data_IF_471685145532
#
_entry.id   IF_471685145532
#
_cell.length_a   1.000
_cell.length_b   1.000
_cell.length_c   1.000
_cell.angle_alpha   90.00
_cell.angle_beta   90.00
_cell.angle_gamma   90.00
#
_symmetry.space_group_name_H-M   'P 1'
#
loop_
_entity.id
_entity.type
_entity.pdbx_description
1 polymer ?
#
# COMPACT_ATOMS: atom_id res chain seq x y z
N UNK A 1 5.72 -19.08 18.71
CA UNK A 1 5.37 -17.62 18.25
C UNK A 1 4.83 -16.81 19.09
N UNK A 2 5.30 -15.39 20.32
CA UNK A 2 4.53 -14.67 21.05
C UNK A 2 3.24 -14.42 20.19
N UNK A 3 2.35 -14.60 21.09
CA UNK A 3 1.04 -14.51 21.05
C UNK A 3 0.16 -15.18 20.03
N UNK A 4 0.95 -16.37 19.34
CA UNK A 4 0.51 -16.80 18.02
C UNK A 4 0.75 -16.32 17.07
N UNK A 5 0.72 -15.05 16.51
CA UNK A 5 1.16 -14.70 15.04
C UNK A 5 1.28 -13.20 15.84
N UNK A 6 2.06 -12.23 15.19
CA UNK A 6 2.25 -11.05 15.42
C UNK A 6 1.82 -10.26 14.51
N UNK A 7 1.46 -8.76 14.96
CA UNK A 7 1.23 -7.77 14.17
C UNK A 7 -0.35 -7.46 13.97
N UNK A 8 -0.54 -6.82 12.39
CA UNK A 8 -1.78 -7.21 12.21
C UNK A 8 -2.50 -8.52 11.79
N UNK A 9 -1.88 -9.04 11.68
CA UNK A 9 -2.14 -10.53 11.68
C UNK A 9 -3.14 -10.87 12.85
N UNK A 10 -2.37 -10.63 14.29
CA UNK A 10 -2.36 -11.54 15.12
C UNK A 10 -4.34 -11.77 15.19
N UNK A 11 -4.93 -13.25 15.72
CA UNK A 11 -6.10 -13.68 15.61
C UNK A 11 -7.27 -13.36 16.52
N UNK A 12 -6.65 -12.05 17.31
CA UNK A 12 -7.56 -11.07 17.78
C UNK A 12 -7.84 -9.92 16.66
N UNK A 13 -7.55 -9.41 16.69
CA UNK A 13 -7.55 -8.51 15.06
C UNK A 13 -9.11 -8.93 13.98
N UNK A 14 -8.97 -10.56 13.80
CA UNK A 14 -9.59 -10.76 13.22
C UNK A 14 -10.96 -11.80 13.61
N UNK A 15 -12.10 -11.28 13.17
CA UNK A 15 -13.22 -12.57 14.19
C UNK A 15 -13.28 -13.82 14.08
N UNK A 16 -14.34 -14.58 14.85
CA UNK A 16 -13.91 -15.96 14.42
C UNK A 16 -14.50 -16.38 13.29
N UNK A 17 -14.70 -17.96 12.55
CA UNK A 17 -15.04 -17.91 11.27
C UNK A 17 -13.53 -17.72 10.48
N UNK A 18 -12.54 -16.73 10.97
CA UNK A 18 -11.08 -16.72 9.91
C UNK A 18 -10.58 -17.68 9.98
N UNK A 19 -9.64 -18.05 8.92
CA UNK A 19 -8.31 -18.90 8.78
C UNK A 19 -7.36 -18.48 9.72
N UNK A 20 -7.13 -19.32 10.44
CA UNK A 20 -5.26 -18.84 11.10
C UNK A 20 -4.25 -19.13 10.83
N UNK A 21 -4.35 -20.06 9.64
CA UNK A 21 -3.08 -20.96 8.94
C UNK A 21 -3.81 -20.89 7.47
N UNK A 22 -2.48 -20.51 6.71
CA UNK A 22 -2.89 -20.84 5.14
C UNK A 22 -1.97 -22.13 4.50
N UNK A 23 -2.65 -22.70 3.74
CA UNK A 23 -1.79 -23.90 3.40
C UNK A 23 -0.93 -23.40 1.31
N UNK A 24 -2.04 -22.82 1.35
CA UNK A 24 -2.10 -22.55 -0.54
C UNK A 24 -2.50 -21.45 -1.11
N UNK A 25 -2.30 -21.13 -2.53
CA UNK A 25 -2.71 -19.68 -3.02
C UNK A 25 -2.66 -19.81 -4.04
N UNK A 26 -3.40 -19.81 -4.96
CA UNK A 26 -3.58 -19.28 -6.71
C UNK A 26 -4.24 -18.45 -7.05
N UNK A 27 -3.78 -17.78 -8.21
CA UNK A 27 -4.62 -16.50 -8.54
C UNK A 27 -5.16 -15.70 -7.87
N UNK A 28 -6.53 -15.97 -7.89
CA UNK A 28 -7.00 -15.04 -6.59
C UNK A 28 -7.68 -15.81 -5.48
N UNK A 29 -7.49 -16.79 -5.21
CA UNK A 29 -7.98 -17.38 -4.12
C UNK A 29 -6.63 -18.16 -2.82
N UNK A 30 -7.07 -18.56 -1.80
CA UNK A 30 -6.29 -18.93 -1.26
C UNK A 30 -6.89 -19.71 -0.23
N UNK A 31 -6.38 -20.94 -0.01
CA UNK A 31 -6.65 -22.36 0.88
C UNK A 31 -6.08 -21.91 2.03
N UNK A 32 -6.86 -22.34 3.46
CA UNK A 32 -6.71 -22.69 4.67
C UNK A 32 -5.97 -24.34 4.87
N UNK A 33 -5.17 -24.84 6.53
CA UNK A 33 -4.73 -26.43 6.22
C UNK A 33 -5.86 -26.89 6.72
N UNK A 34 -7.32 -26.84 6.62
CA UNK A 34 -8.47 -26.85 6.97
C UNK A 34 -9.10 -27.90 5.17
N UNK A 35 -8.37 -27.20 4.45
CA UNK A 35 -8.33 -27.18 2.84
C UNK A 35 -9.92 -26.23 2.59
N UNK A 36 -10.21 -25.11 3.16
CA UNK A 36 -11.56 -24.37 2.77
C UNK A 36 -10.88 -23.50 2.03
N UNK A 37 -11.43 -23.16 0.57
CA UNK A 37 -11.33 -22.10 -0.02
C UNK A 37 -12.26 -20.63 -0.39
N UNK A 38 -11.27 -20.01 -0.19
CA UNK A 38 -11.68 -18.57 -0.41
C UNK A 38 -10.94 -17.82 -1.41
N UNK A 39 -12.24 -16.60 -1.98
CA UNK A 39 -11.82 -15.57 -2.55
C UNK A 39 -10.92 -14.55 -2.11
N UNK A 40 -9.92 -14.38 -2.38
CA UNK A 40 -8.60 -13.74 -1.31
C UNK A 40 -8.62 -11.90 -1.35
N UNK A 41 -9.36 -11.10 -1.02
CA UNK A 41 -9.42 -9.63 -1.14
C UNK A 41 -8.43 -9.16 -0.46
N UNK A 42 -7.79 -9.93 0.26
CA UNK A 42 -6.66 -9.18 1.01
C UNK A 42 -5.27 -9.32 0.07
N UNK A 43 -5.27 -10.03 -0.88
CA UNK A 43 -3.61 -10.00 -1.98
C UNK A 43 -2.65 -9.64 -1.22
N UNK A 44 -2.52 -10.79 -0.13
CA UNK A 44 -1.45 -10.90 0.77
C UNK A 44 -0.74 -9.40 1.71
N UNK A 45 -1.95 -8.26 1.57
CA UNK A 45 -2.13 -7.03 2.26
C UNK A 45 -1.28 -6.46 1.07
N UNK A 46 -2.06 -6.50 -0.27
CA UNK A 46 -1.36 -5.57 -1.36
C UNK A 46 -0.03 -6.54 -2.08
N UNK A 47 0.32 -6.98 -2.09
CA UNK A 47 1.56 -7.40 -2.88
C UNK A 47 1.06 -8.12 -4.20
N UNK A 48 0.15 -9.35 -4.10
CA UNK A 48 -0.58 -9.94 -4.88
C UNK A 48 -0.91 -9.07 -5.90
N UNK A 49 -0.56 -8.36 -6.94
CA UNK A 49 -1.37 -7.21 -7.87
C UNK A 49 -1.54 -8.38 -9.58
N UNK A 50 -1.07 -9.15 -9.79
CA UNK A 50 -1.57 -10.17 -10.85
C UNK A 50 -2.11 -11.24 -10.06
N UNK A 51 -2.35 -11.20 -8.70
CA UNK A 51 -2.58 -12.78 -8.13
C UNK A 51 -1.29 -13.73 -8.04
N UNK A 52 -1.96 -14.71 -7.64
CA UNK A 52 -0.80 -15.90 -6.81
C UNK A 52 0.15 -16.78 -8.31
N UNK A 53 1.30 -16.85 -8.48
CA UNK A 53 1.61 -17.42 -8.96
C UNK A 53 1.47 -17.51 -10.21
N UNK A 54 1.50 -15.91 -10.70
CA UNK A 54 1.60 -15.34 -12.17
C UNK A 54 2.80 -16.24 -13.09
N UNK A 55 1.84 -16.96 -14.02
CA UNK A 55 3.33 -17.54 -14.36
C UNK A 55 4.77 -16.93 -15.26
N UNK A 56 4.78 -15.86 -15.77
CA UNK A 56 5.07 -14.89 -16.38
C UNK A 56 6.10 -14.55 -15.42
N UNK A 57 5.92 -14.07 -14.30
CA UNK A 57 6.22 -13.61 -13.27
C UNK A 57 7.41 -14.97 -12.31
N UNK A 58 6.94 -15.71 -12.16
CA UNK A 58 7.00 -17.38 -11.74
C UNK A 58 8.46 -17.60 -12.58
N UNK A 59 8.48 -17.82 -13.90
CA UNK A 59 8.98 -18.24 -15.10
C UNK A 59 10.44 -17.29 -14.90
N UNK A 60 10.17 -15.91 -14.59
CA UNK A 60 11.18 -14.54 -14.70
C UNK A 60 12.46 -15.29 -13.51
N UNK A 61 11.63 -15.31 -12.18
CA UNK A 61 12.33 -15.47 -11.18
C UNK A 61 13.22 -16.88 -11.49
N UNK A 62 12.58 -18.05 -11.42
CA UNK A 62 13.29 -19.30 -11.68
C UNK A 62 14.58 -18.84 -12.31
N UNK A 63 14.39 -18.89 -13.82
CA UNK A 63 15.19 -18.23 -14.91
C UNK A 63 16.82 -17.58 -13.98
N UNK A 64 16.20 -16.61 -13.15
CA UNK A 64 17.25 -16.04 -12.57
C UNK A 64 17.71 -16.94 -11.64
N UNK A 65 16.79 -17.56 -10.49
CA UNK A 65 17.51 -18.05 -9.40
C UNK A 65 18.87 -19.45 -10.22
N UNK A 66 18.56 -19.88 -11.39
CA UNK A 66 19.73 -20.49 -11.86
C UNK A 66 20.72 -20.21 -12.37
N UNK A 67 20.67 -19.01 -12.26
CA UNK A 67 22.01 -17.87 -12.93
C UNK A 67 22.73 -17.57 -11.70
N UNK A 68 22.01 -17.51 -10.60
CA UNK A 68 22.32 -16.68 -8.53
C UNK A 68 21.37 -15.62 -8.41
N UNK A 69 21.51 -15.43 -7.15
CA UNK A 69 20.22 -14.72 -6.46
C UNK A 69 20.95 -13.28 -5.70
N UNK A 70 21.29 -13.75 -4.92
CA UNK A 70 21.86 -13.19 -3.36
C UNK A 70 23.42 -12.90 -3.91
N UNK A 71 23.89 -11.40 -4.87
CA UNK A 71 25.32 -11.66 -5.09
C UNK A 71 25.78 -10.69 -4.20
N UNK A 72 27.07 -10.87 -4.32
CA UNK A 72 27.56 -9.50 -3.44
C UNK A 72 28.08 -8.03 -4.07
N UNK A 73 27.72 -7.59 -5.31
CA UNK A 73 27.69 -6.57 -6.04
C UNK A 73 26.19 -6.78 -7.27
N UNK A 74 25.78 -5.31 -7.31
CA UNK A 74 24.64 -5.86 -8.20
C UNK A 74 24.26 -6.19 -9.12
N UNK A 75 23.63 -7.14 -10.23
CA UNK A 75 23.23 -7.15 -11.30
C UNK A 75 22.75 -6.86 -12.46
N UNK A 76 22.51 -6.80 -13.33
CA UNK A 76 22.21 -6.35 -14.50
C UNK A 76 20.88 -6.35 -14.19
N UNK A 77 20.05 -6.93 -13.99
CA UNK A 77 18.28 -6.40 -13.62
C UNK A 77 18.07 -5.33 -12.96
N UNK A 78 19.07 -5.27 -11.57
CA UNK A 78 18.83 -4.32 -10.97
C UNK A 78 19.29 -2.80 -11.40
N UNK A 79 20.05 -3.10 -13.23
CA UNK A 79 20.22 -1.61 -13.94
C UNK A 79 18.84 -1.74 -14.34
N UNK A 80 18.52 -2.60 -15.05
CA UNK A 80 17.69 -2.44 -15.92
C UNK A 80 16.03 -2.42 -15.57
N UNK A 81 16.08 -2.83 -14.36
CA UNK A 81 14.94 -2.17 -13.32
C UNK A 81 15.08 -0.61 -13.15
N UNK A 82 15.99 0.09 -12.34
CA UNK A 82 16.53 1.23 -12.23
C UNK A 82 16.35 2.22 -13.54
N UNK A 83 16.43 1.44 -14.96
CA UNK A 83 16.31 2.41 -15.88
C UNK A 83 14.50 2.35 -16.24
N UNK A 84 14.04 1.26 -16.18
CA UNK A 84 12.81 1.01 -15.98
C UNK A 84 11.82 1.74 -15.59
N UNK A 85 12.00 1.98 -14.08
CA UNK A 85 11.70 2.89 -13.23
C UNK A 85 11.15 4.28 -13.73
N UNK A 86 12.60 4.35 -13.71
CA UNK A 86 12.95 5.82 -13.81
C UNK A 86 12.28 6.18 -15.00
N UNK A 87 12.37 5.54 -16.05
CA UNK A 87 11.42 5.79 -17.43
C UNK A 87 9.65 5.80 -17.23
N UNK A 88 9.20 4.78 -16.83
CA UNK A 88 8.13 4.84 -15.90
C UNK A 88 7.29 6.21 -15.43
N UNK A 89 8.14 6.46 -14.36
CA UNK A 89 7.44 7.37 -13.28
C UNK A 89 8.48 8.63 -13.49
N UNK A 90 7.45 9.69 -13.92
CA UNK A 90 7.58 11.17 -14.44
C UNK A 90 8.16 11.63 -13.43
N UNK A 91 9.51 12.38 -13.15
CA UNK A 91 10.10 13.45 -12.05
C UNK A 91 11.18 12.60 -11.55
N UNK A 92 10.79 11.06 -12.13
CA UNK A 92 12.29 10.31 -11.11
C UNK A 92 13.75 10.64 -12.40
N UNK A 93 14.32 10.99 -11.52
CA UNK A 93 16.19 10.86 -12.55
C UNK A 93 16.90 9.37 -11.92
N UNK A 94 16.69 9.00 -10.68
CA UNK A 94 17.38 8.03 -9.97
C UNK A 94 16.31 6.67 -9.08
N UNK A 95 17.14 5.70 -9.19
CA UNK A 95 16.67 4.83 -8.21
C UNK A 95 17.37 4.24 -7.09
N UNK A 96 16.92 3.71 -6.08
CA UNK A 96 17.75 2.85 -5.38
C UNK A 96 16.63 2.12 -4.35
N UNK A 97 17.23 0.39 -4.35
CA UNK A 97 16.55 -0.59 -3.82
C UNK A 97 16.76 -1.16 -2.70
N UNK A 98 15.76 -1.46 -1.97
CA UNK A 98 15.40 -2.14 -0.64
C UNK A 98 14.76 -3.67 -0.40
N UNK A 99 14.35 -4.17 0.85
CA UNK A 99 13.66 -4.84 0.27
C UNK A 99 11.88 -4.82 0.97
N UNK A 100 11.79 -3.69 1.77
CA UNK A 100 10.35 -3.61 2.59
C UNK A 100 9.87 -2.17 2.38
N UNK A 101 8.54 -1.77 2.14
CA UNK A 101 8.05 -0.28 2.43
C UNK A 101 8.81 0.62 3.21
N UNK A 102 8.75 0.03 4.19
CA UNK A 102 9.63 0.52 5.33
C UNK A 102 10.94 0.80 5.24
N UNK A 103 11.99 0.12 4.14
CA UNK A 103 13.35 0.74 4.12
C UNK A 103 13.27 1.88 3.21
N UNK A 104 12.07 1.98 1.56
CA UNK A 104 12.07 3.03 0.75
C UNK A 104 11.63 3.95 1.96
N UNK A 105 10.42 3.90 2.61
CA UNK A 105 10.17 5.26 3.19
C UNK A 105 10.56 6.13 4.40
N UNK A 106 12.00 4.87 5.23
CA UNK A 106 12.75 6.08 5.94
C UNK A 106 14.09 5.99 5.38
N UNK A 107 14.74 5.43 4.54
CA UNK A 107 15.63 6.10 3.29
C UNK A 107 14.95 7.72 2.36
N UNK A 108 13.75 8.08 2.43
CA UNK A 108 13.29 8.81 2.10
C UNK A 108 12.98 10.00 3.10
N UNK A 109 12.67 9.22 4.03
CA UNK A 109 13.21 10.79 5.31
C UNK A 109 14.53 10.74 5.57
N UNK A 110 15.35 9.91 5.29
CA UNK A 110 16.61 10.00 5.93
C UNK A 110 17.37 11.03 4.73
N UNK A 111 16.97 11.10 3.49
CA UNK A 111 17.38 11.65 2.12
C UNK A 111 16.86 13.10 2.47
N UNK A 112 15.31 13.33 2.77
CA UNK A 112 15.07 14.63 3.16
C UNK A 112 15.43 14.78 4.49
N UNK A 113 16.35 14.67 5.19
CA UNK A 113 17.10 15.67 6.32
C UNK A 113 18.53 15.81 5.87
N UNK A 114 19.09 14.72 5.22
CA UNK A 114 20.13 14.73 4.80
C UNK A 114 20.47 15.73 3.87
N UNK A 115 19.10 16.45 3.01
CA UNK A 115 18.99 17.28 1.68
C UNK A 115 19.13 18.91 2.50
N UNK A 116 18.02 18.86 4.01
CA UNK A 116 18.08 19.83 4.06
C UNK A 116 18.53 20.23 5.16
N UNK A 117 18.89 19.32 5.83
CA UNK A 117 19.42 19.77 7.08
C UNK A 117 18.33 20.01 8.88
N UNK A 118 17.28 19.32 7.92
CA UNK A 118 16.34 19.79 9.36
C UNK A 118 15.63 18.42 9.72
N UNK A 119 14.73 18.56 10.72
CA UNK A 119 14.27 17.18 11.77
C UNK A 119 13.03 16.71 11.76
N UNK A 120 12.16 17.93 11.13
CA UNK A 120 10.51 17.64 10.67
C UNK A 120 10.16 16.87 10.30
N UNK A 121 9.14 16.45 10.64
CA UNK A 121 8.31 15.16 9.41
C UNK A 121 7.16 15.39 9.47
N UNK A 122 6.34 15.78 8.92
CA UNK A 122 4.96 15.90 8.63
C UNK A 122 4.32 15.06 7.70
N UNK A 123 3.07 14.42 8.09
CA UNK A 123 2.36 13.31 7.25
C UNK A 123 0.79 13.69 7.90
N UNK A 124 0.02 12.86 7.23
CA UNK A 124 -1.19 12.88 7.10
C UNK A 124 -1.79 12.43 8.73
N UNK A 125 -3.17 12.43 9.77
CA UNK A 125 -3.09 12.16 10.95
C UNK A 125 -3.53 10.84 10.81
N UNK A 126 -3.10 9.54 11.35
CA UNK A 126 -3.52 8.14 11.23
C UNK A 126 -2.57 7.63 9.82
N UNK A 127 -2.00 8.01 9.24
CA UNK A 127 -1.66 7.73 8.30
C UNK A 127 -0.37 6.75 8.58
N UNK A 128 0.05 5.10 7.61
CA UNK A 128 0.77 4.72 8.16
C UNK A 128 2.07 4.57 6.86
N UNK A 129 3.53 4.48 7.51
CA UNK A 129 4.39 4.52 6.14
C UNK A 129 5.28 3.29 6.84
N UNK A 130 5.31 3.16 8.11
CA UNK A 130 6.26 2.05 8.18
C UNK A 130 5.99 1.82 9.86
N UNK A 131 6.75 0.70 10.01
CA UNK A 131 6.68 0.31 11.59
C UNK A 131 8.09 0.30 11.66
N UNK A 132 8.33 1.59 11.87
CA UNK A 132 9.24 2.24 12.65
C UNK A 132 9.57 3.36 13.08
N UNK A 133 10.32 3.82 14.27
CA UNK A 133 10.31 4.79 15.02
C UNK A 133 9.50 6.35 15.08
N UNK A 134 10.32 6.56 13.78
CA UNK A 134 9.86 7.86 13.06
C UNK A 134 8.01 8.30 12.54
N UNK A 135 8.38 6.92 12.48
CA UNK A 135 6.65 6.67 11.73
C UNK A 135 5.33 6.08 12.72
N UNK A 136 5.82 5.43 13.68
CA UNK A 136 4.76 5.43 14.95
C UNK A 136 5.44 5.21 16.32
N UNK A 137 5.61 6.38 16.66
CA UNK A 137 5.78 7.14 17.89
C UNK A 137 4.93 6.69 19.08
N UNK A 138 4.87 6.41 20.32
CA UNK A 138 4.65 6.53 21.24
C UNK A 138 4.00 4.82 21.32
N UNK A 139 4.66 4.12 20.45
CA UNK A 139 4.45 2.58 20.26
C UNK A 139 5.23 2.44 21.42
N UNK A 140 5.39 1.06 22.36
CA UNK A 140 5.84 0.47 23.13
C UNK A 140 7.51 0.20 22.92
N UNK A 141 8.53 0.37 23.54
CA UNK A 141 9.59 -0.06 22.84
C UNK A 141 10.18 1.09 22.05
N UNK A 142 9.48 2.14 21.55
CA UNK A 142 9.70 3.41 20.98
C UNK A 142 9.80 4.88 21.75
N UNK A 143 11.48 5.09 21.71
CA UNK A 143 12.05 6.56 22.48
C UNK A 143 10.99 7.79 22.30
N UNK A 144 9.97 8.50 23.15
CA UNK A 144 9.68 8.99 23.48
C UNK A 144 10.17 10.69 22.78
N UNK A 145 11.26 10.93 22.25
CA UNK A 145 11.82 12.13 21.36
C UNK A 145 11.60 11.91 20.06
N UNK A 146 11.02 10.73 19.30
CA UNK A 146 10.81 10.45 18.38
C UNK A 146 9.45 10.93 17.92
N UNK A 147 8.45 11.24 19.05
CA UNK A 147 7.05 12.00 18.65
C UNK A 147 7.56 13.78 18.30
N UNK A 148 8.85 14.32 19.02
CA UNK A 148 8.71 15.72 18.51
C UNK A 148 9.24 15.78 17.39
N UNK A 149 9.25 14.81 16.77
CA UNK A 149 10.20 14.99 15.29
C UNK A 149 8.82 14.83 14.33
N UNK A 150 7.70 14.45 14.76
CA UNK A 150 6.63 13.85 13.92
C UNK A 150 5.53 15.16 14.06
N UNK A 151 5.16 15.86 13.43
CA UNK A 151 4.36 16.62 13.12
C UNK A 151 2.64 16.19 12.16
N UNK A 152 1.66 16.38 12.47
CA UNK A 152 0.25 15.71 11.76
C UNK A 152 -1.12 16.81 11.03
N UNK A 153 -1.33 16.89 10.07
CA UNK A 153 -2.21 17.20 9.60
C UNK A 153 -3.78 16.34 9.43
N UNK A 154 -5.00 16.54 9.28
CA UNK A 154 -5.77 16.44 8.91
C UNK A 154 -5.81 15.90 7.28
N UNK A 155 -6.18 14.63 6.51
CA UNK A 155 -5.93 14.22 5.43
C UNK A 155 -7.06 15.22 4.81
N UNK A 156 -6.67 16.30 3.33
CA UNK A 156 -7.17 17.18 2.81
C UNK A 156 -7.00 18.55 3.19
N UNK A 157 -6.82 18.79 4.90
CA UNK A 157 -6.91 19.96 5.17
C UNK A 157 -5.82 20.56 5.09
N UNK A 158 -5.58 21.71 3.87
CA UNK A 158 -4.44 22.40 3.74
C UNK A 158 -4.11 23.44 4.47
N UNK A 159 -5.21 23.89 5.49
CA UNK A 159 -5.17 25.53 6.23
C UNK A 159 -3.94 24.42 7.12
N UNK A 160 -4.58 23.90 8.01
CA UNK A 160 -3.71 23.13 8.73
C UNK A 160 -2.45 23.01 8.49
N UNK A 161 -2.32 22.27 7.05
CA UNK A 161 -0.76 22.16 6.82
C UNK A 161 0.20 23.40 6.33
N UNK A 162 -0.76 24.75 6.22
CA UNK A 162 -0.10 25.99 5.77
C UNK A 162 0.46 26.49 7.33
N UNK A 163 -0.70 26.24 8.71
CA UNK A 163 -0.09 26.59 9.92
C UNK A 163 0.95 26.04 9.68
N UNK A 164 1.12 24.54 9.97
CA UNK A 164 2.38 23.79 10.09
C UNK A 164 3.49 24.48 9.75
N UNK A 165 3.56 24.97 8.47
CA UNK A 165 4.57 25.65 7.50
C UNK A 165 4.67 27.00 8.34
N UNK A 166 4.04 27.76 8.78
CA UNK A 166 3.94 29.21 9.22
C UNK A 166 4.77 28.88 10.63
N UNK A 167 4.43 28.05 11.51
CA UNK A 167 5.02 27.68 13.13
C UNK A 167 5.90 26.98 12.73
N UNK A 168 6.70 26.27 11.79
CA UNK A 168 7.92 25.07 11.50
C UNK A 168 8.75 25.00 10.85
N UNK A 169 8.09 25.70 9.59
CA UNK A 169 8.53 25.66 8.47
C UNK A 169 9.72 25.58 7.98
N UNK A 170 11.15 26.79 8.55
CA UNK A 170 12.40 25.96 8.58
C UNK A 170 13.01 24.87 9.38
N UNK A 171 12.18 24.47 9.63
CA UNK A 171 12.56 22.85 10.48
C UNK A 171 11.64 21.57 9.94
N UNK A 172 11.08 21.71 8.87
CA UNK A 172 10.04 20.59 8.06
C UNK A 172 10.95 20.66 6.98
N UNK A 173 11.59 18.97 7.52
CA UNK A 173 12.58 18.29 6.24
C UNK A 173 11.44 17.34 4.75
N UNK A 174 10.51 16.99 5.70
CA UNK A 174 9.72 15.93 4.67
C UNK A 174 7.94 16.34 5.03
N UNK A 175 7.38 16.66 4.19
CA UNK A 175 6.13 16.11 4.14
C UNK A 175 5.81 14.85 3.30
N UNK A 176 5.44 14.12 4.05
CA UNK A 176 5.13 12.35 3.74
C UNK A 176 3.87 12.13 3.52
N UNK A 177 3.25 11.80 2.21
CA UNK A 177 2.01 11.66 2.59
C UNK A 177 1.76 10.01 1.38
N UNK A 178 0.25 9.88 1.91
CA UNK A 178 0.00 8.81 0.57
C UNK A 178 -0.67 9.37 -0.57
N UNK A 179 -0.82 8.47 -1.69
CA UNK A 179 -1.85 9.03 -2.70
C UNK A 179 -3.45 9.83 -2.49
N UNK A 180 -3.82 8.71 -1.54
CA UNK A 180 -5.19 9.25 -1.03
C UNK A 180 -5.24 8.76 0.81
N UNK A 181 -6.16 9.00 1.34
CA UNK A 181 -6.48 8.58 2.62
C UNK A 181 -6.61 7.11 3.07
N UNK A 182 -5.72 6.61 2.95
CA UNK A 182 -5.55 4.79 3.41
C UNK A 182 -6.41 4.98 4.74
N UNK A 183 -7.08 5.58 5.84
CA UNK A 183 -8.07 4.89 6.74
C UNK A 183 -9.53 5.13 6.09
N UNK A 184 -10.02 6.38 5.27
CA UNK A 184 -10.63 6.40 4.83
C UNK A 184 -11.14 6.01 3.22
N UNK A 185 -10.44 6.03 2.65
CA UNK A 185 -10.55 5.74 1.44
C UNK A 185 -10.42 7.10 0.47
N UNK A 186 -10.51 8.16 0.97
CA UNK A 186 -11.18 9.20 0.31
C UNK A 186 -9.65 9.71 -0.65
N UNK A 187 -10.08 10.39 -1.87
CA UNK A 187 -9.07 10.61 -3.04
C UNK A 187 -8.87 12.44 -2.28
N UNK A 188 -7.74 12.56 -2.78
CA UNK A 188 -7.41 14.05 -2.49
C UNK A 188 -8.76 14.94 -3.15
N UNK A 189 -8.41 16.23 -2.15
CA UNK A 189 -9.44 17.38 -2.63
C UNK A 189 -8.84 18.03 -4.01
N UNK A 190 -10.12 18.63 -4.88
CA UNK A 190 -9.09 19.93 -6.10
C UNK A 190 -8.20 20.74 -5.34
N UNK A 191 -7.16 20.85 -5.96
CA UNK A 191 -6.04 21.06 -5.56
C UNK A 191 -5.49 21.30 -4.40
N UNK A 192 -5.36 19.78 -3.40
CA UNK A 192 -4.73 19.05 -2.40
C UNK A 192 -3.24 19.28 -2.82
N UNK A 193 -2.77 18.38 -3.75
CA UNK A 193 -1.41 17.87 -4.26
C UNK A 193 -0.90 19.71 -4.75
N UNK A 194 -1.55 20.26 -5.37
CA UNK A 194 -0.89 21.62 -5.77
C UNK A 194 -0.50 22.63 -4.91
N UNK A 195 -1.62 22.55 -3.81
CA UNK A 195 -1.32 23.61 -2.57
C UNK A 195 -0.06 22.50 -1.62
N UNK A 196 0.13 21.48 -1.57
CA UNK A 196 0.98 20.52 -0.83
C UNK A 196 2.05 20.96 -1.55
N UNK A 197 2.39 20.98 -2.69
CA UNK A 197 3.81 20.93 -3.68
C UNK A 197 4.17 22.52 -3.36
N UNK A 198 3.27 23.48 -3.59
CA UNK A 198 3.68 24.88 -3.35
C UNK A 198 4.22 25.37 -1.99
N UNK A 199 3.57 24.39 -0.59
CA UNK A 199 4.17 25.33 0.12
C UNK A 199 5.56 24.74 0.73
N UNK A 200 5.69 22.95 0.39
CA UNK A 200 7.30 22.60 0.12
C UNK A 200 8.02 23.58 -1.02
N UNK A 201 7.51 23.97 -1.67
CA UNK A 201 8.41 24.61 -2.46
C UNK A 201 8.62 26.17 -1.98
N UNK A 202 7.79 26.76 -1.62
CA UNK A 202 8.50 28.13 -0.74
C UNK A 202 9.13 27.97 0.38
N UNK A 203 8.73 26.52 1.23
CA UNK A 203 9.62 26.27 2.38
C UNK A 203 11.34 25.88 2.22
N UNK A 204 11.72 24.94 0.73
CA UNK A 204 12.27 24.39 0.85
C UNK A 204 12.35 23.10 1.23
N UNK A 205 11.21 22.31 1.75
CA UNK A 205 10.83 21.08 2.25
C UNK A 205 10.90 20.33 1.18
N UNK A 206 11.03 18.94 1.32
CA UNK A 206 10.78 17.85 0.49
C UNK A 206 9.44 17.04 0.28
N UNK A 207 8.57 17.00 -0.93
CA UNK A 207 7.75 16.34 -0.71
C UNK A 207 8.42 15.25 -1.27
N UNK A 208 7.73 13.81 -0.27
CA UNK A 208 7.74 12.44 -0.46
C UNK A 208 6.30 11.67 -0.82
N UNK A 209 5.98 10.93 -1.44
CA UNK A 209 5.04 9.39 -2.08
C UNK A 209 5.08 8.76 -1.37
N UNK A 210 4.26 8.07 -0.03
CA UNK A 210 4.49 6.79 0.10
C UNK A 210 3.60 5.89 -1.08
N UNK A 211 3.67 5.66 -2.11
CA UNK A 211 3.25 4.60 -3.17
C UNK A 211 3.45 3.14 -2.71
N UNK A 212 3.74 2.70 -1.83
CA UNK A 212 4.07 1.26 -1.47
C UNK A 212 2.86 0.71 -1.39
N UNK A 213 1.35 1.37 -1.13
CA UNK A 213 0.27 0.17 -1.39
C UNK A 213 -0.26 0.18 -2.14
N UNK A 214 -0.47 1.63 -3.25
CA UNK A 214 -1.08 2.07 -3.99
C UNK A 214 -0.30 1.92 -5.23
N UNK A 215 0.69 1.91 -5.46
CA UNK A 215 1.90 1.69 -7.12
C UNK A 215 1.08 0.67 -7.52
N UNK A 216 1.43 1.16 -9.07
CA UNK A 216 0.73 0.06 -9.95
C UNK A 216 -0.42 -0.42 -10.16
N UNK A 217 -1.24 0.50 -9.36
CA UNK A 217 -2.77 0.11 -9.44
C UNK A 217 -3.75 0.93 -9.65
N UNK A 218 -3.47 2.19 -10.36
CA UNK A 218 -4.01 3.17 -10.70
C UNK A 218 -3.22 4.07 -12.02
N UNK A 219 -2.33 3.73 -11.95
CA UNK A 219 -0.97 3.82 -13.25
C UNK A 219 0.13 3.55 -13.13
N UNK A 220 0.51 3.28 -14.68
CA UNK A 220 1.89 2.69 -14.61
C UNK A 220 3.07 3.37 -14.30
N UNK A 221 3.13 5.08 -14.15
CA UNK A 221 4.03 5.82 -13.88
C UNK A 221 3.88 6.04 -12.14
N UNK A 222 2.74 4.86 -11.13
CA UNK A 222 2.45 5.12 -10.08
C UNK A 222 1.50 6.33 -9.91
N UNK A 223 1.06 5.82 -8.59
CA UNK A 223 -0.62 7.00 -8.44
C UNK A 223 -0.22 8.38 -8.20
N UNK A 224 0.53 9.06 -8.09
CA UNK A 224 1.04 10.74 -8.43
C UNK A 224 0.44 10.92 -9.40
N UNK A 225 0.80 10.08 -10.77
CA UNK A 225 0.27 10.78 -12.24
C UNK A 225 -1.11 10.33 -11.76
N UNK A 226 -1.91 9.68 -11.27
CA UNK A 226 -3.48 9.16 -11.43
C UNK A 226 -4.27 10.84 -10.29
N UNK A 227 -3.29 10.85 -9.25
CA UNK A 227 -4.19 11.90 -8.41
C UNK A 227 -3.52 13.05 -8.29
N UNK A 228 -2.61 13.60 -9.60
CA UNK A 228 -2.22 14.53 -9.92
C UNK A 228 -0.87 15.37 -8.83
N UNK A 229 -0.65 13.87 -8.28
CA UNK A 229 0.77 14.44 -7.37
C UNK A 229 2.03 15.12 -8.05
N UNK A 230 3.17 15.88 -7.89
CA UNK A 230 4.51 16.42 -8.33
C UNK A 230 5.29 15.59 -7.06
N UNK A 231 5.52 14.78 -6.69
CA UNK A 231 6.33 14.46 -5.30
C UNK A 231 8.20 14.76 -6.05
N UNK A 232 8.62 14.63 -4.94
CA UNK A 232 10.49 15.35 -5.06
C UNK A 232 10.86 13.40 -5.06
N UNK A 233 10.39 12.85 -4.10
CA UNK A 233 11.08 11.19 -3.72
C UNK A 233 9.09 10.72 -3.75
N UNK A 234 9.21 9.25 -4.29
CA UNK A 234 8.60 8.40 -4.63
C UNK A 234 8.88 7.26 -4.15
N UNK A 235 8.62 6.51 -2.96
CA UNK A 235 8.49 4.94 -2.45
C UNK A 235 7.55 4.02 -2.85
N UNK A 236 8.53 3.01 -3.35
CA UNK A 236 7.15 1.39 -4.25
C UNK A 236 7.59 0.24 -3.40
N UNK A 237 6.57 -0.49 -3.13
CA UNK A 237 7.00 -1.80 -2.91
C UNK A 237 5.40 -3.04 -3.13
N UNK A 238 5.58 -3.57 -2.32
CA UNK A 238 4.53 -4.61 -2.44
C UNK A 238 4.38 -5.27 -3.89
N UNK A 239 3.03 -4.48 -4.76
CA UNK A 239 2.78 -4.66 -6.25
C UNK A 239 3.87 -4.73 -7.07
N UNK A 240 5.45 -3.67 -7.22
CA UNK A 240 6.08 -3.51 -7.80
C UNK A 240 6.84 -5.12 -8.50
N UNK A 241 6.79 -5.90 -6.98
CA UNK A 241 7.21 -7.30 -7.17
C UNK A 241 6.44 -8.57 -7.69
N UNK A 242 5.22 -8.06 -7.81
CA UNK A 242 3.73 -9.81 -7.44
C UNK A 242 3.97 -10.30 -5.71
N UNK A 243 4.76 -10.04 -5.12
CA UNK A 243 4.88 -10.98 -3.70
C UNK A 243 6.56 -11.35 -3.73
N UNK A 244 7.59 -11.22 -4.54
CA UNK A 244 8.65 -11.30 -4.31
C UNK A 244 9.31 -10.18 -3.60
N UNK A 245 9.62 -10.25 -2.70
CA UNK A 245 10.26 -8.97 -1.55
C UNK A 245 11.35 -7.74 -2.41
N UNK A 246 10.88 -6.79 -3.06
CA UNK A 246 11.31 -5.41 -3.30
C UNK A 246 10.40 -4.31 -2.55
N UNK A 247 11.17 -3.60 -2.31
CA UNK A 247 10.93 -1.52 -2.71
C UNK A 247 11.74 -0.64 -3.26
N UNK A 248 11.46 0.25 -3.76
CA UNK A 248 12.37 1.08 -4.85
C UNK A 248 11.99 2.71 -4.13
N UNK A 249 13.08 3.18 -3.45
CA UNK A 249 12.73 4.83 -4.08
C UNK A 249 13.66 5.05 -4.58
N UNK A 250 12.46 6.45 -5.56
CA UNK A 250 13.02 7.24 -6.81
C UNK A 250 13.03 8.54 -6.22
N UNK A 251 13.73 9.10 -7.04
CA UNK A 251 14.32 10.96 -6.49
C UNK A 251 14.25 11.80 -7.97
N UNK A 252 14.20 13.11 -7.76
CA UNK A 252 14.59 13.80 -8.76
C UNK A 252 16.00 14.05 -8.40
N UNK A 253 16.56 14.71 -9.35
CA UNK A 253 18.09 14.93 -9.62
C UNK A 253 18.91 16.08 -8.30
N UNK A 254 17.68 17.23 -7.93
CA UNK A 254 18.27 17.95 -6.74
C UNK A 254 18.60 17.18 -5.70
N UNK A 255 18.20 16.11 -5.26
CA UNK A 255 18.35 15.27 -3.91
C UNK A 255 19.16 13.91 -3.91
N UNK A 256 19.97 13.38 -5.40
CA UNK A 256 21.21 12.55 -5.98
C UNK A 256 22.35 12.80 -4.70
N UNK A 257 22.75 13.71 -4.67
CA UNK A 257 23.61 14.18 -3.54
C UNK A 257 23.62 13.85 -2.44
N UNK A 258 22.49 14.20 -1.83
CA UNK A 258 21.65 13.74 -0.78
C UNK A 258 21.62 11.94 -0.36
N UNK A 259 21.20 11.19 -1.61
CA UNK A 259 20.80 10.32 -1.41
C UNK A 259 21.89 9.58 -1.26
N UNK A 260 23.31 9.70 -2.13
CA UNK A 260 24.26 9.31 -1.86
C UNK A 260 25.38 9.28 -0.82
N UNK A 261 24.77 10.20 0.02
CA UNK A 261 25.35 10.16 1.65
C UNK A 261 24.49 9.44 2.54
N UNK A 262 23.66 8.86 2.18
CA UNK A 262 23.13 8.35 3.05
C UNK A 262 23.06 6.89 3.06
N UNK A 263 23.22 6.18 4.76
CA UNK A 263 24.26 4.75 4.69
C UNK A 263 22.74 4.02 4.39
N UNK A 264 22.15 3.74 3.38
CA UNK A 264 21.31 2.58 2.82
C UNK A 264 22.24 1.21 2.07
N UNK A 265 21.86 0.18 2.82
CA UNK A 265 22.58 -1.00 2.72
C UNK A 265 21.53 -2.04 3.56
N UNK A 266 21.96 -3.70 2.86
CA UNK A 266 21.25 -4.70 3.59
C UNK A 266 21.42 -6.24 2.70
N UNK A 267 22.08 -7.11 3.35
CA UNK A 267 22.22 -8.02 3.06
C UNK A 267 21.71 -8.68 1.76
N UNK A 268 19.94 -8.59 1.54
CA UNK A 268 19.42 -8.61 0.38
C UNK A 268 18.89 -7.69 -0.50
N UNK A 269 19.55 -6.86 -0.23
CA UNK A 269 18.98 -5.57 -1.30
C UNK A 269 19.28 -6.15 -2.98
N UNK A 270 20.56 -6.88 -3.00
CA UNK A 270 20.67 -7.14 -4.10
C UNK A 270 20.17 -8.65 -4.73
N UNK A 271 19.25 -9.11 -3.84
CA UNK A 271 19.02 -10.13 -4.54
C UNK A 271 17.89 -10.50 -5.43
N UNK A 272 18.50 -10.92 -6.90
CA UNK A 272 18.14 -10.81 -8.41
C UNK A 272 17.12 -11.45 -8.58
N UNK A 273 16.38 -12.63 -7.93
CA UNK A 273 15.38 -12.83 -8.26
C UNK A 273 13.85 -12.05 -8.18
N UNK A 274 13.73 -10.98 -7.11
CA UNK A 274 12.90 -10.20 -7.25
C UNK A 274 13.01 -8.84 -8.04
N UNK A 275 14.53 -8.50 -8.52
CA UNK A 275 14.16 -7.47 -9.98
C UNK A 275 13.54 -8.08 -11.28
N UNK A 276 14.03 -9.87 -11.23
CA UNK A 276 13.15 -10.38 -12.16
C UNK A 276 11.86 -10.21 -12.04
N UNK A 277 11.52 -10.62 -11.17
CA UNK A 277 9.90 -10.91 -10.93
C UNK A 277 9.66 -9.19 -10.92
N UNK A 278 9.92 -8.14 -10.39
CA UNK A 278 9.55 -7.13 -10.68
C UNK A 278 9.41 -6.38 -12.56
N UNK A 279 10.61 -6.70 -12.86
CA UNK A 279 10.54 -6.54 -14.42
C UNK A 279 9.15 -7.61 -14.99
N UNK A 280 9.07 -8.80 -14.92
CA UNK A 280 8.12 -9.26 -15.35
C UNK A 280 6.49 -8.87 -14.92
N UNK A 281 6.80 -8.02 -14.10
CA UNK A 281 5.33 -7.16 -13.04
C UNK A 281 4.87 -6.17 -14.35
N UNK A 282 6.20 -5.61 -13.90
CA UNK A 282 5.85 -4.08 -15.42
C UNK A 282 5.50 -4.51 -16.69
N UNK A 283 6.29 -5.35 -17.41
CA UNK A 283 5.93 -5.98 -18.62
C UNK A 283 4.53 -6.60 -18.86
N UNK A 284 3.70 -7.78 -17.72
CA UNK A 284 2.43 -7.76 -17.79
C UNK A 284 1.40 -6.58 -17.94
N UNK A 285 2.15 -6.14 -17.18
CA UNK A 285 0.89 -4.44 -16.80
C UNK A 285 1.11 -3.59 -17.93
N UNK A 286 2.27 -3.63 -18.91
CA UNK A 286 2.45 -2.74 -19.75
C UNK A 286 1.27 -3.10 -21.43
N UNK A 287 1.91 -4.70 -21.45
CA UNK A 287 0.98 -5.59 -22.58
C UNK A 287 -0.08 -6.01 -22.30
N UNK A 288 -1.33 -5.98 -21.33
CA UNK A 288 -2.23 -6.22 -20.77
C UNK A 288 -3.53 -4.74 -20.25
N UNK A 289 -4.37 -5.20 -20.21
CA UNK A 289 -5.16 -4.40 -19.40
C UNK A 289 -5.49 -4.32 -18.18
N UNK A 290 -4.71 -4.94 -17.00
CA UNK A 290 -4.56 -5.40 -15.83
C UNK A 290 -5.24 -4.40 -14.76
N UNK A 291 -4.26 -3.18 -15.15
CA UNK A 291 -4.79 -1.97 -14.46
C UNK A 291 -6.21 -1.83 -14.59
N UNK A 292 -6.59 -1.80 -16.00
CA UNK A 292 -7.97 -1.07 -16.13
C UNK A 292 -8.91 -2.04 -15.52
N UNK A 293 -8.51 -3.71 -16.06
CA UNK A 293 -8.97 -4.34 -14.96
C UNK A 293 -9.56 -4.56 -13.58
N UNK A 294 -8.34 -4.30 -13.43
CA UNK A 294 -8.29 -4.39 -11.66
C UNK A 294 -9.18 -2.95 -11.16
N UNK A 295 -9.40 -1.55 -12.10
CA UNK A 295 -10.88 -0.81 -11.57
C UNK A 295 -11.73 -1.35 -12.21
N UNK A 296 -11.98 -1.93 -12.81
CA UNK A 296 -13.51 -2.13 -13.33
C UNK A 296 -13.89 -3.45 -12.10
N UNK A 297 -13.15 -4.49 -11.77
CA UNK A 297 -13.66 -5.73 -10.80
C UNK A 297 -13.65 -4.93 -9.61
N UNK A 298 -12.92 -3.92 -9.30
CA UNK A 298 -13.42 -2.99 -7.98
C UNK A 298 -14.49 -2.26 -8.04
N UNK A 299 -15.29 -1.57 -8.87
CA UNK A 299 -16.23 -1.11 -8.92
C UNK A 299 -17.15 -1.95 -9.21
N UNK A 300 -17.17 -3.13 -9.60
CA UNK A 300 -18.52 -4.21 -9.80
C UNK A 300 -18.70 -4.81 -8.48
N UNK A 301 -17.58 -5.07 -7.21
CA UNK A 301 -17.36 -5.11 -6.18
C UNK A 301 -18.17 -4.08 -5.11
N UNK A 302 -17.95 -2.88 -5.54
CA UNK A 302 -18.15 -1.77 -4.20
C UNK A 302 -19.29 -1.10 -5.04
N UNK A 303 -20.05 -1.45 -6.46
CA UNK A 303 -21.00 -1.21 -6.27
C UNK A 303 -22.51 -2.30 -5.82
N UNK A 304 -22.07 -3.24 -5.68
CA UNK A 304 -23.09 -4.39 -5.05
C UNK A 304 -22.59 -4.41 -3.75
N UNK A 305 -21.80 -4.15 -3.05
CA UNK A 305 -21.98 -3.66 -2.17
C UNK A 305 -22.50 -2.74 -1.27
N UNK A 306 -22.66 -1.38 -2.02
CA UNK A 306 -23.10 -0.50 -1.85
C UNK A 306 -24.82 -0.46 -1.89
N UNK A 307 -25.01 -1.55 -2.71
CA UNK A 307 -26.60 -2.28 -3.67
C UNK A 307 -27.05 -2.48 -2.68
N UNK A 308 -26.29 -3.62 -2.15
CA UNK A 308 -27.31 -4.44 -0.89
C UNK A 308 -26.48 -4.09 0.40
N UNK A 309 -26.01 -3.18 0.93
CA UNK A 309 -25.82 -2.64 2.51
C UNK A 309 -27.19 -1.70 2.09
N UNK A 310 -27.64 -0.51 1.01
CA UNK A 310 -29.00 -0.15 1.16
C UNK A 310 -30.10 -1.15 0.99
N UNK A 311 -29.95 -2.24 0.75
CA UNK A 311 -31.25 -2.52 0.64
C UNK A 311 -31.73 -3.14 1.91
N UNK A 312 -30.55 -3.94 2.34
CA UNK A 312 -31.07 -4.24 4.41
C UNK A 312 -30.77 -3.14 5.43
N UNK A 313 -30.80 -1.94 5.08
CA UNK A 313 -30.96 -0.88 5.77
C UNK A 313 -29.29 -0.47 6.73
N UNK A 314 -28.31 -1.48 6.41
CA UNK A 314 -27.09 -0.67 7.14
C UNK A 314 -26.03 -0.11 6.47
N UNK A 315 -25.83 1.02 6.93
CA UNK A 315 -25.48 2.27 6.45
C UNK A 315 -23.84 2.11 6.35
N UNK A 316 -23.51 2.25 4.90
CA UNK A 316 -22.09 1.85 4.31
C UNK A 316 -21.86 3.21 4.20
N UNK A 317 -20.61 3.32 4.70
CA UNK A 317 -19.51 4.87 4.77
C UNK A 317 -19.04 4.00 2.85
N UNK A 318 -18.51 5.63 2.35
CA UNK A 318 -18.33 5.90 0.97
C UNK A 318 -16.71 4.69 1.25
N UNK A 319 -16.59 3.85 0.39
CA UNK A 319 -15.78 2.52 0.13
C UNK A 319 -14.31 3.53 -0.27
N UNK A 320 -14.15 4.65 -0.72
CA UNK A 320 -13.35 4.88 -1.40
C UNK A 320 -12.82 4.85 -2.74
N UNK A 321 -11.33 3.92 -2.76
CA UNK A 321 -10.93 3.83 -4.09
C UNK A 321 -11.23 2.28 -4.82
N UNK A 322 -11.72 1.99 -5.58
CA UNK A 322 -12.58 0.54 -6.30
C UNK A 322 -11.28 -0.46 -6.13
N UNK A 323 -9.67 -0.03 -6.34
CA UNK A 323 -8.84 -0.98 -6.81
C UNK A 323 -8.77 -1.27 -4.92
N UNK A 324 -8.78 -0.63 -4.25
CA UNK A 324 -8.54 -0.70 -2.56
C UNK A 324 -9.39 -0.02 -2.04
N UNK A 325 -10.62 -0.96 -1.46
CA UNK A 325 -11.98 -0.86 -1.26
C UNK A 325 -11.84 -0.81 0.61
N UNK A 326 -12.03 0.39 1.06
CA UNK A 326 -12.27 0.55 2.62
C UNK A 326 -13.46 0.11 3.16
N UNK A 327 -13.92 -1.02 3.77
CA UNK A 327 -15.15 -1.24 4.41
C UNK A 327 -15.41 -0.65 5.99
N UNK A 328 -16.72 0.06 5.78
CA UNK A 328 -16.83 0.69 7.36
C UNK A 328 -18.34 0.64 7.16
N UNK A 329 -19.00 0.55 8.65
CA UNK A 329 -19.82 0.73 8.96
C UNK A 329 -19.99 2.05 9.50
N UNK A 330 -21.59 3.22 9.14
CA UNK A 330 -21.05 4.43 9.91
C UNK A 330 -21.81 4.56 11.61
N UNK A 331 -22.72 3.46 11.96
CA UNK A 331 -22.73 3.05 13.47
C UNK A 331 -22.14 2.40 14.33
N UNK A 332 -20.57 1.80 13.44
CA UNK A 332 -19.96 1.30 14.31
C UNK A 332 -19.12 1.21 14.60
N UNK A 333 -18.89 2.47 15.49
CA UNK A 333 -17.39 3.07 15.50
C UNK A 333 -16.39 2.33 16.63
N UNK A 334 -16.41 0.81 17.18
CA UNK A 334 -16.33 0.17 17.71
C UNK A 334 -15.79 -1.06 16.89
N UNK A 335 -16.42 -1.21 15.46
CA UNK A 335 -16.21 -1.98 14.93
C UNK A 335 -16.55 -3.24 15.10
N UNK A 336 -17.29 -3.96 15.87
CA UNK A 336 -18.16 -5.12 16.33
C UNK A 336 -18.91 -5.72 15.61
N UNK A 337 -19.82 -4.70 14.28
CA UNK A 337 -20.64 -5.37 13.45
C UNK A 337 -19.99 -5.60 12.00
N UNK A 338 -18.61 -4.43 11.70
CA UNK A 338 -17.95 -5.03 10.85
C UNK A 338 -17.06 -6.41 11.07
N UNK A 339 -16.55 -6.84 12.08
CA UNK A 339 -16.05 -7.78 12.30
C UNK A 339 -17.27 -8.91 12.37
N UNK A 340 -17.84 -8.89 12.98
CA UNK A 340 -19.01 -9.84 12.79
C UNK A 340 -19.83 -10.44 10.89
N UNK A 341 -19.66 -9.43 10.17
CA UNK A 341 -20.10 -9.01 8.63
C UNK A 341 -18.94 -9.81 8.18
N UNK A 342 -17.67 -9.48 8.46
CA UNK A 342 -16.45 -9.96 7.81
C UNK A 342 -16.42 -11.34 8.07
N UNK A 343 -17.08 -11.79 9.51
CA UNK A 343 -16.64 -13.32 9.59
C UNK A 343 -17.54 -13.85 8.89
N UNK A 344 -18.89 -13.55 8.63
CA UNK A 344 -20.02 -14.18 8.00
C UNK A 344 -19.63 -14.14 6.51
N UNK A 345 -19.05 -13.65 6.18
CA UNK A 345 -18.31 -12.77 4.38
C UNK A 345 -17.02 -14.74 4.35
N UNK A 346 -16.23 -14.55 5.71
CA UNK A 346 -15.26 -15.27 5.24
C UNK A 346 -15.95 -16.91 5.72
N UNK A 347 -16.71 -16.80 6.22
CA UNK A 347 -17.51 -18.68 6.21
C UNK A 347 -19.08 -18.55 5.11
N UNK A 348 -18.49 -17.80 4.35
CA UNK A 348 -19.14 -17.49 3.12
C UNK A 348 -18.17 -17.93 1.86
N UNK A 349 -16.80 -17.91 1.99
CA UNK A 349 -15.98 -18.44 1.36
C UNK A 349 -15.28 -17.10 0.51
N UNK A 350 -15.71 -15.59 1.18
CA UNK A 350 -14.51 -14.38 0.78
C UNK A 350 -13.64 -13.73 1.71
N UNK A 351 -12.55 -14.22 1.64
CA UNK A 351 -11.34 -13.70 2.57
C UNK A 351 -11.27 -12.42 2.86
N UNK A 352 -12.27 -11.61 3.91
CA UNK A 352 -12.40 -10.16 4.31
C UNK A 352 -11.65 -9.82 5.65
N UNK A 353 -11.31 -8.63 5.75
CA UNK A 353 -10.60 -8.25 6.71
C UNK A 353 -11.11 -6.94 7.36
N UNK A 354 -11.90 -6.83 8.78
CA UNK A 354 -12.74 -5.93 9.46
C UNK A 354 -11.68 -4.63 9.32
N UNK A 355 -10.23 -4.16 9.83
CA UNK A 355 -10.29 -3.21 10.05
C UNK A 355 -8.49 -3.19 9.07
N UNK A 356 -8.60 -3.65 7.74
CA UNK A 356 -8.13 -3.10 6.97
C UNK A 356 -8.55 -3.17 5.29
N UNK A 357 -8.34 -2.29 4.88
CA UNK A 357 -8.55 -1.97 3.40
C UNK A 357 -8.39 -3.15 2.23
N UNK A 358 -9.81 -3.73 1.88
CA UNK A 358 -9.28 -4.89 0.28
C UNK A 358 -8.31 -4.26 -0.67
N UNK A 359 -8.11 -5.21 -1.47
CA UNK A 359 -6.93 -5.21 -2.56
C UNK A 359 -8.18 -5.67 -3.57
N UNK A 360 -8.22 -5.56 -4.64
CA UNK A 360 -8.45 -6.23 -6.13
C UNK A 360 -7.14 -6.63 -7.15
N UNK A 361 -7.27 -7.62 -7.52
CA UNK A 361 -5.71 -8.33 -8.29
C UNK A 361 -6.36 -8.35 -9.62
N UNK A 362 -5.20 -8.35 -10.62
CA UNK A 362 -5.70 -8.56 -11.88
C UNK A 362 -6.39 -10.21 -12.09
N UNK A 363 -6.39 -10.89 -10.81
CA UNK A 363 -6.83 -12.28 -11.40
C UNK A 363 -8.23 -12.56 -10.64
N UNK A 364 -8.81 -11.60 -10.26
CA UNK A 364 -10.18 -11.36 -9.95
C UNK A 364 -11.19 -11.69 -11.07
N UNK A 365 -11.73 -12.58 -11.10
CA UNK A 365 -12.45 -13.00 -11.72
C UNK A 365 -14.53 -12.39 -11.65
N UNK A 366 -15.29 -12.17 -12.78
CA UNK A 366 -16.71 -11.87 -12.56
C UNK A 366 -17.15 -12.80 -11.39
N UNK A 367 -16.58 -14.27 -12.05
CA UNK A 367 -17.36 -14.91 -10.84
C UNK A 367 -17.04 -14.91 -9.55
N UNK A 368 -15.65 -14.44 -9.17
CA UNK A 368 -15.15 -14.31 -7.70
C UNK A 368 -15.52 -12.89 -7.41
N UNK A 369 -16.30 -12.15 -8.42
CA UNK A 369 -17.10 -10.62 -7.60
C UNK A 369 -18.47 -11.57 -7.19
N UNK A 370 -19.34 -12.22 -7.95
CA UNK A 370 -20.42 -12.61 -8.05
C UNK A 370 -20.66 -13.75 -7.27
N UNK A 371 -19.67 -14.93 -6.70
CA UNK A 371 -19.26 -15.59 -5.25
C UNK A 371 -19.63 -14.70 -3.76
N UNK A 372 -18.57 -13.15 -4.12
CA UNK A 372 -18.74 -12.50 -2.85
C UNK A 372 -19.29 -12.30 -2.57
N UNK A 373 -20.32 -11.11 -3.64
CA UNK A 373 -21.57 -10.75 -3.50
C UNK A 373 -22.76 -11.58 -2.93
N UNK A 374 -22.40 -12.97 -3.31
CA UNK A 374 -23.63 -13.85 -2.67
C UNK A 374 -23.17 -14.32 -1.04
N UNK A 375 -22.16 -14.26 -0.35
CA UNK A 375 -21.57 -14.70 0.63
C UNK A 375 -22.16 -13.08 1.29
N UNK A 376 -21.35 -11.43 1.12
CA UNK A 376 -21.82 -9.89 1.53
C UNK A 376 -23.39 -10.14 1.65
N UNK A 377 -24.25 -10.28 0.72
CA UNK A 377 -25.96 -10.66 0.73
C UNK A 377 -26.25 -11.40 1.91
N UNK A 378 -26.49 -12.40 2.18
CA UNK A 378 -26.40 -13.28 3.34
C UNK A 378 -25.87 -12.47 4.56
N UNK A 379 -24.31 -11.86 4.61
CA UNK A 379 -23.88 -11.23 5.81
C UNK A 379 -24.52 -9.94 5.85
N UNK A 380 -25.21 -9.46 5.19
CA UNK A 380 -25.71 -8.16 5.15
C UNK A 380 -27.04 -8.09 6.25
N UNK A 381 -28.14 -9.23 5.25
CA UNK A 381 -29.32 -9.63 6.18
C UNK A 381 -29.02 -9.90 7.61
N UNK A 382 -27.84 -11.01 7.69
CA UNK A 382 -28.19 -10.93 9.30
C UNK A 382 -27.50 -10.33 10.16
N UNK A 383 -26.42 -9.00 9.56
CA UNK A 383 -25.92 -8.13 10.60
C UNK A 383 -27.06 -7.24 10.43
N UNK A 384 -28.05 -6.99 10.12
CA UNK A 384 -29.21 -6.00 10.12
C UNK A 384 -30.08 -6.61 11.11
N UNK A 385 -30.38 -7.76 10.57
CA UNK A 385 -31.16 -8.27 12.13
C UNK A 385 -30.84 -8.34 13.41
N UNK A 386 -29.39 -8.68 13.46
CA UNK A 386 -28.62 -8.59 15.01
C UNK A 386 -28.38 -7.08 15.74
N UNK A 387 -28.68 -5.84 15.00
CA UNK A 387 -28.52 -4.79 15.27
C UNK A 387 -29.36 -3.72 15.96
#
# INVERSE_FOLDING_TARGET
>A
MPGGVYGHQNGAALGDGHPRFLARAERARIWDVDGNEYVDWMCAYGPMLLGYGHPAVEAAVAEQLASGDCLPLPGPRMVELAERLVSLTPRADFAVFGKNGADATSWAVDVARAHTGRPLIVRARGAYHAARPWSLPGLPGVPAHYREELLEFAWNDLDELRALFTGHGERIAVVITTPFDHVTGAGPAPGFFEGLRALCDTHGAVFAMDDVRAGFRFHLGGSGEHFGAAPDLICYSKAIANGHALAAGLGREPLRRAAERVYFTGSFFFASGAFAAALATLDVLEQTDAIARIQRTGRALTDGLAEQARGHGVPLLPVGQPAMPVIRFADDPERRRIRRWCSLVTEGGAYAHPAHNWFVSAAHTDEDVARTLEATERAFKTVATEG
#
